data_IF_598870312796
#
_entry.id   IF_598870312796
#
_cell.length_a   1.000
_cell.length_b   1.000
_cell.length_c   1.000
_cell.angle_alpha   90.00
_cell.angle_beta   90.00
_cell.angle_gamma   90.00
#
_symmetry.space_group_name_H-M   'P 1'
#
loop_
_entity.id
_entity.type
_entity.pdbx_description
1 polymer ?
#
# COMPACT_ATOMS: atom_id res chain seq x y z
N UNK A 1 19.50 -0.75 -15.78
CA UNK A 1 18.56 -1.83 -15.58
C UNK A 1 19.32 -2.95 -15.03
N UNK A 2 19.29 -3.86 -13.76
CA UNK A 2 20.05 -5.18 -13.59
C UNK A 2 19.18 -6.37 -13.56
N UNK A 3 17.83 -6.30 -14.19
CA UNK A 3 17.46 -7.25 -14.87
C UNK A 3 15.33 -6.96 -14.48
N UNK A 4 15.05 -5.63 -14.31
CA UNK A 4 13.77 -5.30 -13.72
C UNK A 4 13.13 -5.50 -15.30
N UNK A 5 13.46 -4.82 -16.47
CA UNK A 5 12.81 -4.44 -17.34
C UNK A 5 12.03 -3.47 -17.43
N UNK A 6 12.27 -2.56 -16.52
CA UNK A 6 11.13 -1.02 -16.58
C UNK A 6 11.83 0.04 -16.74
N UNK A 7 12.55 0.94 -15.98
CA UNK A 7 13.87 1.98 -16.39
C UNK A 7 14.74 0.93 -16.47
N UNK A 8 15.90 2.15 -16.79
CA UNK A 8 17.28 2.62 -16.41
C UNK A 8 17.97 1.76 -18.03
N UNK A 9 19.77 2.39 -18.33
CA UNK A 9 20.27 1.49 -19.04
C UNK A 9 20.34 0.71 -19.22
N UNK A 10 20.09 -0.48 -19.97
CA UNK A 10 20.62 -2.07 -19.98
C UNK A 10 22.27 -2.14 -20.00
N UNK A 11 22.66 -3.20 -19.97
CA UNK A 11 24.13 -3.20 -19.53
C UNK A 11 24.59 -3.14 -21.17
N UNK A 12 24.39 -3.23 -21.99
CA UNK A 12 25.18 -3.07 -23.46
C UNK A 12 25.26 -1.73 -23.94
N UNK A 13 24.36 -0.82 -23.10
CA UNK A 13 24.60 1.15 -23.62
C UNK A 13 25.28 1.44 -22.24
N UNK A 14 25.48 0.73 -21.37
CA UNK A 14 26.13 1.16 -19.77
C UNK A 14 27.56 1.91 -20.20
N UNK A 15 28.56 1.78 -21.06
CA UNK A 15 29.82 2.01 -21.51
C UNK A 15 29.39 3.51 -21.98
N UNK A 16 28.62 3.58 -23.16
CA UNK A 16 28.27 4.48 -23.64
C UNK A 16 27.59 5.88 -22.78
N UNK A 17 26.56 5.52 -21.97
CA UNK A 17 25.76 6.42 -20.98
C UNK A 17 26.58 7.00 -20.12
N UNK A 18 27.81 6.03 -19.43
CA UNK A 18 28.61 6.59 -18.29
C UNK A 18 29.94 7.08 -19.17
N UNK A 19 30.12 6.90 -20.36
CA UNK A 19 31.38 8.10 -21.08
C UNK A 19 30.44 9.58 -21.10
N UNK A 20 29.37 9.43 -21.89
CA UNK A 20 28.72 10.70 -21.85
C UNK A 20 28.65 11.60 -20.75
N UNK A 21 28.04 10.96 -19.54
CA UNK A 21 27.57 11.40 -19.04
C UNK A 21 29.09 11.96 -17.90
N UNK A 22 30.23 11.03 -17.55
CA UNK A 22 31.49 11.74 -16.96
C UNK A 22 32.30 13.05 -18.31
N UNK A 23 31.79 13.34 -19.43
CA UNK A 23 31.83 14.40 -20.22
C UNK A 23 31.11 15.80 -19.88
N UNK A 24 29.64 15.38 -19.70
CA UNK A 24 28.64 16.55 -19.17
C UNK A 24 29.06 16.99 -17.79
N UNK A 25 29.81 15.82 -17.12
CA UNK A 25 30.80 16.71 -15.57
C UNK A 25 31.21 17.25 -15.83
N UNK A 26 32.50 16.98 -16.66
CA UNK A 26 33.58 17.34 -17.02
C UNK A 26 33.50 19.35 -17.28
N UNK A 27 31.94 19.34 -17.99
CA UNK A 27 31.76 20.72 -18.76
C UNK A 27 30.66 21.20 -17.80
N UNK A 28 30.77 20.70 -16.53
CA UNK A 28 29.88 21.40 -15.28
C UNK A 28 28.53 21.85 -15.44
N UNK A 29 27.99 20.61 -16.88
CA UNK A 29 26.74 20.47 -17.02
C UNK A 29 25.52 19.73 -16.26
N UNK A 30 26.13 18.67 -15.44
CA UNK A 30 25.88 17.76 -14.42
C UNK A 30 26.75 17.87 -13.19
N UNK A 31 25.92 16.90 -12.40
CA UNK A 31 27.48 16.38 -11.76
C UNK A 31 26.38 14.74 -11.32
N UNK A 32 27.05 13.76 -11.52
CA UNK A 32 26.92 12.02 -11.22
C UNK A 32 26.71 12.09 -9.67
N UNK A 33 25.43 12.31 -9.01
CA UNK A 33 25.11 12.41 -7.37
C UNK A 33 25.47 10.68 -6.83
N UNK A 34 24.76 9.58 -7.84
CA UNK A 34 24.19 8.81 -7.21
C UNK A 34 24.56 7.42 -8.43
N UNK A 35 24.25 6.16 -8.15
CA UNK A 35 24.16 4.56 -9.09
C UNK A 35 22.85 3.92 -8.59
N UNK A 36 21.75 3.87 -9.40
CA UNK A 36 20.95 3.17 -8.56
C UNK A 36 20.27 1.71 -9.39
N UNK A 37 19.92 0.80 -8.71
CA UNK A 37 18.49 -0.16 -9.64
C UNK A 37 17.43 -0.31 -8.71
N UNK A 38 16.81 -1.13 -8.87
CA UNK A 38 15.54 -1.85 -8.38
C UNK A 38 15.52 -3.52 -8.68
N UNK A 39 15.01 -3.77 -7.62
CA UNK A 39 14.65 -5.61 -7.35
C UNK A 39 13.25 -5.69 -8.52
N UNK A 40 13.30 -6.84 -8.52
CA UNK A 40 12.28 -7.70 -9.02
C UNK A 40 11.25 -8.09 -8.77
N UNK A 41 12.18 -9.19 -7.62
CA UNK A 41 11.43 -10.30 -6.73
C UNK A 41 11.88 -10.03 -5.98
N UNK A 42 12.12 -8.89 -4.79
CA UNK A 42 13.10 -8.82 -3.53
C UNK A 42 11.94 -9.35 -2.48
N UNK A 43 10.94 -9.39 -2.68
CA UNK A 43 9.20 -9.87 -1.73
C UNK A 43 9.11 -10.91 -2.21
N UNK A 44 10.14 -11.47 -2.74
CA UNK A 44 10.02 -13.47 -2.95
C UNK A 44 11.04 -14.19 -2.26
N UNK A 45 11.30 -14.32 -0.95
CA UNK A 45 12.60 -15.36 -0.32
C UNK A 45 12.93 -15.73 -1.13
N UNK A 46 14.50 -15.74 -1.62
CA UNK A 46 15.36 -17.11 -2.17
C UNK A 46 15.04 -16.80 -3.87
N UNK A 47 14.04 -15.78 -4.26
CA UNK A 47 13.94 -15.91 -6.08
C UNK A 47 15.38 -15.83 -6.56
N UNK A 48 15.68 -16.54 -7.33
CA UNK A 48 17.09 -16.40 -7.68
C UNK A 48 17.45 -15.11 -8.56
N UNK A 49 16.55 -13.99 -9.39
CA UNK A 49 16.85 -12.90 -9.33
C UNK A 49 17.31 -12.06 -8.64
N UNK A 50 16.95 -12.05 -7.10
CA UNK A 50 17.84 -11.40 -6.74
C UNK A 50 19.23 -11.61 -6.33
N UNK A 51 19.89 -12.46 -6.28
CA UNK A 51 21.56 -12.51 -6.98
C UNK A 51 22.01 -11.91 -7.94
N UNK A 52 21.20 -12.49 -9.19
CA UNK A 52 22.26 -12.07 -9.91
C UNK A 52 21.76 -10.80 -10.70
N UNK A 53 20.89 -9.78 -10.19
CA UNK A 53 20.39 -8.43 -10.00
C UNK A 53 21.58 -7.65 -8.97
N UNK A 54 21.69 -8.46 -7.95
CA UNK A 54 22.96 -7.49 -7.20
C UNK A 54 24.54 -7.36 -7.32
N UNK A 55 24.66 -9.04 -8.31
CA UNK A 55 25.63 -8.92 -8.91
C UNK A 55 26.04 -8.26 -10.03
N UNK A 56 25.16 -8.19 -11.15
CA UNK A 56 25.13 -7.05 -11.74
C UNK A 56 24.96 -5.56 -11.80
N UNK A 57 24.18 -5.30 -10.17
CA UNK A 57 24.45 -3.77 -9.89
C UNK A 57 26.02 -3.13 -9.56
N UNK A 58 26.67 -4.44 -8.72
CA UNK A 58 28.22 -4.16 -8.40
C UNK A 58 29.00 -4.00 -9.72
N UNK A 59 29.15 -5.17 -10.70
CA UNK A 59 29.40 -5.02 -11.64
C UNK A 59 28.94 -3.66 -12.51
N UNK A 60 28.00 -2.91 -12.58
CA UNK A 60 28.01 -1.99 -13.50
C UNK A 60 28.23 -0.82 -12.54
N UNK A 61 28.67 -0.69 -11.23
CA UNK A 61 29.00 0.00 -10.44
C UNK A 61 30.07 0.34 -10.24
N UNK A 62 30.96 -0.69 -10.48
CA UNK A 62 32.33 -0.71 -10.64
C UNK A 62 33.08 -0.42 -11.15
N UNK A 63 32.02 -1.13 -12.80
CA UNK A 63 32.43 -0.33 -14.11
C UNK A 63 32.76 1.46 -14.16
N UNK A 64 31.57 1.86 -13.28
CA UNK A 64 31.72 3.20 -13.21
C UNK A 64 32.36 4.16 -12.53
N UNK A 65 32.57 3.34 -11.21
CA UNK A 65 33.72 3.99 -10.72
C UNK A 65 35.09 4.01 -11.04
N UNK A 66 35.64 2.93 -11.80
CA UNK A 66 36.79 2.69 -12.50
C UNK A 66 37.22 3.80 -13.57
N UNK A 67 36.11 4.41 -13.90
CA UNK A 67 35.91 5.46 -15.18
C UNK A 67 35.91 7.18 -14.60
N UNK A 68 35.75 6.75 -13.39
CA UNK A 68 35.94 8.64 -12.58
C UNK A 68 34.62 8.52 -12.29
N UNK A 69 33.43 7.80 -12.00
CA UNK A 69 32.31 8.41 -11.58
C UNK A 69 32.45 8.11 -10.01
N UNK A 70 31.81 9.50 -9.08
CA UNK A 70 32.42 9.63 -7.76
C UNK A 70 30.99 9.54 -7.09
N UNK A 71 29.90 8.80 -7.05
CA UNK A 71 28.66 9.23 -6.71
C UNK A 71 28.86 9.28 -4.87
N UNK A 72 27.70 10.00 -4.68
CA UNK A 72 27.40 9.96 -3.35
C UNK A 72 26.49 9.62 -2.50
N UNK A 73 25.96 8.02 -3.18
CA UNK A 73 25.08 7.47 -2.92
C UNK A 73 25.11 6.24 -3.85
N UNK A 74 24.81 4.93 -3.50
CA UNK A 74 24.32 3.74 -4.33
C UNK A 74 23.48 3.40 -3.46
N UNK A 75 22.33 2.82 -4.07
CA UNK A 75 21.01 2.43 -3.49
C UNK A 75 20.53 1.17 -4.73
N UNK A 76 19.93 0.10 -3.73
CA UNK A 76 19.28 -0.86 -5.31
C UNK A 76 18.16 -1.21 -3.99
N UNK A 77 18.02 -1.07 -2.78
CA UNK A 77 17.33 -1.56 -1.32
C UNK A 77 15.96 -1.38 -1.78
N UNK A 78 14.48 -2.11 -1.74
CA UNK A 78 13.68 -1.05 -1.21
C UNK A 78 12.85 -1.88 0.12
N UNK A 79 11.64 -1.81 0.28
CA UNK A 79 11.17 -1.84 1.58
C UNK A 79 11.44 -3.49 1.76
N UNK A 80 11.36 -4.51 0.86
CA UNK A 80 11.51 -6.07 1.33
C UNK A 80 12.92 -6.55 1.40
N UNK A 81 13.78 -6.04 0.35
CA UNK A 81 15.28 -5.88 0.45
C UNK A 81 16.00 -5.38 1.82
N UNK A 82 15.60 -4.57 1.98
CA UNK A 82 15.85 -3.40 3.23
C UNK A 82 15.64 -4.70 4.54
N UNK A 83 14.72 -5.15 4.66
CA UNK A 83 14.03 -5.65 6.01
C UNK A 83 15.11 -6.84 5.43
N UNK A 84 15.19 -7.52 4.47
CA UNK A 84 15.86 -9.10 4.38
C UNK A 84 16.86 -9.54 3.94
N UNK A 85 17.82 -8.39 3.33
CA UNK A 85 18.69 -8.51 2.68
C UNK A 85 19.72 -7.43 2.55
N UNK A 86 20.57 -7.14 3.83
CA UNK A 86 21.66 -6.45 4.49
C UNK A 86 22.36 -6.19 3.64
N UNK A 87 22.77 -7.24 2.75
CA UNK A 87 24.05 -6.94 1.93
C UNK A 87 23.52 -6.09 0.70
N UNK A 88 22.64 -5.47 0.80
CA UNK A 88 21.80 -5.00 -0.18
C UNK A 88 21.49 -3.13 -0.29
N UNK A 89 22.08 -2.73 1.22
CA UNK A 89 21.66 -1.75 1.84
C UNK A 89 22.60 -0.39 0.71
N UNK A 90 24.09 -0.43 0.68
CA UNK A 90 25.16 0.03 0.17
C UNK A 90 25.03 1.24 1.22
N UNK A 91 24.53 2.45 0.54
CA UNK A 91 25.00 3.92 0.83
C UNK A 91 23.62 4.40 1.40
N UNK A 92 22.48 4.08 0.80
CA UNK A 92 21.11 4.58 1.12
C UNK A 92 20.31 3.43 0.78
N UNK A 93 19.46 3.43 1.34
CA UNK A 93 18.02 2.18 1.41
C UNK A 93 16.44 3.27 0.76
N UNK A 94 15.77 2.78 0.07
CA UNK A 94 14.47 3.17 -0.46
C UNK A 94 13.75 2.59 0.30
N UNK A 95 12.76 2.63 1.16
CA UNK A 95 11.86 2.30 1.94
C UNK A 95 10.67 3.21 1.18
N UNK A 96 9.77 2.75 1.15
CA UNK A 96 8.18 2.96 1.19
C UNK A 96 7.00 2.44 1.43
N UNK A 97 6.72 1.45 1.44
CA UNK A 97 5.42 0.71 2.33
C UNK A 97 5.69 0.18 3.42
N UNK A 98 6.81 0.34 4.02
CA UNK A 98 7.22 0.09 5.17
C UNK A 98 7.51 1.12 5.91
N UNK A 99 7.67 2.47 5.47
CA UNK A 99 7.38 3.54 6.30
C UNK A 99 5.72 3.81 7.02
N UNK A 100 4.88 3.36 5.94
CA UNK A 100 3.48 2.98 6.33
C UNK A 100 3.45 1.75 7.24
N UNK A 101 4.49 1.23 7.90
CA UNK A 101 3.85 -0.06 8.46
C UNK A 101 3.58 -0.89 7.90
N UNK A 102 3.26 -1.34 6.54
CA UNK A 102 2.99 -3.05 5.93
C UNK A 102 4.13 -3.67 6.17
N UNK A 103 4.33 -5.00 5.73
CA UNK A 103 4.62 -5.92 5.30
C UNK A 103 4.88 -5.77 3.67
N UNK A 104 5.95 -5.87 2.97
CA UNK A 104 5.65 -5.76 1.39
C UNK A 104 4.99 -6.99 0.74
N UNK A 105 5.43 -8.46 1.52
CA UNK A 105 4.34 -9.49 1.24
C UNK A 105 4.04 -10.38 2.24
N UNK A 106 3.06 -11.06 2.32
CA UNK A 106 2.46 -12.16 2.87
C UNK A 106 3.60 -13.01 3.14
N UNK A 107 4.72 -13.34 1.71
CA UNK A 107 5.35 -14.01 1.89
C UNK A 107 6.86 -14.08 3.12
N UNK A 108 7.00 -12.76 3.40
CA UNK A 108 7.99 -11.92 4.06
C UNK A 108 7.60 -12.30 5.57
N UNK A 109 6.33 -12.01 5.83
CA UNK A 109 5.96 -12.11 7.19
C UNK A 109 5.06 -11.13 7.30
N UNK A 110 4.24 -10.99 8.52
CA UNK A 110 3.57 -9.87 9.05
C UNK A 110 3.98 -8.39 9.43
N UNK A 111 3.45 -7.40 9.55
CA UNK A 111 3.90 -6.51 10.52
C UNK A 111 4.41 -6.29 11.59
N UNK A 112 3.90 -6.90 12.35
CA UNK A 112 4.66 -7.05 13.69
C UNK A 112 6.05 -8.02 13.78
N UNK A 113 6.24 -9.25 12.19
CA UNK A 113 7.45 -9.79 12.49
C UNK A 113 8.84 -9.13 12.77
N UNK A 114 8.74 -7.94 11.73
CA UNK A 114 9.33 -6.54 11.42
C UNK A 114 9.44 -5.36 11.93
N UNK A 115 8.66 -5.25 13.33
CA UNK A 115 8.16 -4.35 14.24
C UNK A 115 7.45 -3.22 13.43
N UNK A 116 6.86 -3.55 12.37
CA UNK A 116 6.27 -2.36 11.74
C UNK A 116 5.08 -1.86 12.55
N UNK A 117 4.55 -0.75 12.18
CA UNK A 117 2.97 -0.66 12.66
C UNK A 117 2.24 0.04 11.70
N UNK A 118 1.20 -0.52 11.29
CA UNK A 118 0.45 0.13 10.43
C UNK A 118 0.01 1.47 10.83
N UNK A 119 0.01 2.46 10.04
CA UNK A 119 0.09 3.91 10.27
C UNK A 119 -1.72 4.80 10.15
N UNK A 120 -2.23 3.77 8.96
CA UNK A 120 -3.51 4.24 8.48
C UNK A 120 -4.71 3.42 8.67
N UNK A 121 -6.11 4.03 9.45
CA UNK A 121 -7.17 3.40 9.44
C UNK A 121 -8.09 4.34 8.57
N UNK A 122 -8.87 3.18 7.92
CA UNK A 122 -10.06 3.82 7.47
C UNK A 122 -11.62 3.23 7.82
N UNK A 123 -12.09 4.23 8.28
CA UNK A 123 -13.88 4.09 8.68
C UNK A 123 -14.64 4.96 8.37
N UNK A 124 -15.83 4.50 8.21
CA UNK A 124 -17.37 5.51 8.07
C UNK A 124 -17.97 5.09 9.27
N UNK A 125 -19.14 5.87 9.21
CA UNK A 125 -20.51 5.98 10.12
C UNK A 125 -21.32 5.45 9.49
N UNK A 126 -22.08 4.20 10.04
CA UNK A 126 -23.04 3.74 9.05
C UNK A 126 -24.46 4.73 9.24
N UNK A 127 -24.77 4.56 7.78
CA UNK A 127 -25.36 5.90 7.37
C UNK A 127 -26.77 5.42 7.18
N UNK A 128 -27.36 3.87 7.53
CA UNK A 128 -28.87 3.56 7.54
C UNK A 128 -28.80 2.02 8.15
N UNK A 129 -29.72 2.26 9.29
CA UNK A 129 -29.34 0.74 9.94
C UNK A 129 -31.16 0.31 9.24
N UNK A 130 -31.54 -1.10 8.69
CA UNK A 130 -32.68 -1.24 8.62
C UNK A 130 -32.97 -2.49 8.86
N UNK A 131 -33.86 -2.96 8.72
CA UNK A 131 -34.78 -4.58 8.92
C UNK A 131 -35.19 -4.67 7.34
N UNK A 132 -34.84 -5.85 7.17
CA UNK A 132 -35.44 -6.32 5.78
C UNK A 132 -35.71 -8.11 5.80
N UNK A 133 -36.46 -8.74 4.92
CA UNK A 133 -37.18 -10.25 5.06
C UNK A 133 -36.38 -10.83 4.41
N UNK A 134 -36.53 -12.11 4.63
CA UNK A 134 -35.35 -12.96 4.21
C UNK A 134 -36.20 -13.34 2.28
N UNK A 135 -34.79 -13.73 1.67
CA UNK A 135 -35.31 -13.58 0.25
C UNK A 135 -35.20 -12.53 -0.38
N UNK A 136 -34.61 -11.27 0.28
CA UNK A 136 -34.49 -9.98 -0.33
C UNK A 136 -32.99 -9.80 -1.22
N UNK A 137 -33.24 -9.62 -2.42
CA UNK A 137 -32.05 -9.53 -3.28
C UNK A 137 -31.26 -7.99 -2.33
N UNK A 138 -30.04 -8.07 -2.27
CA UNK A 138 -29.15 -6.66 -2.06
C UNK A 138 -28.34 -6.41 -2.99
N UNK A 139 -27.76 -5.27 -3.22
CA UNK A 139 -27.03 -4.23 -4.43
C UNK A 139 -27.53 -4.99 -5.52
N UNK A 140 -26.54 -4.20 -6.64
CA UNK A 140 -26.68 -4.42 -7.62
C UNK A 140 -26.49 -6.16 -8.38
N UNK A 141 -27.45 -6.41 -9.31
CA UNK A 141 -27.84 -7.44 -9.49
C UNK A 141 -28.11 -8.99 -8.45
N UNK A 142 -28.28 -8.54 -7.47
CA UNK A 142 -28.84 -9.64 -6.57
C UNK A 142 -28.15 -10.70 -6.33
N UNK A 143 -26.61 -10.49 -6.17
CA UNK A 143 -25.69 -11.60 -5.68
C UNK A 143 -25.59 -11.97 -4.38
N UNK A 144 -26.27 -11.34 -3.59
CA UNK A 144 -26.57 -11.45 -2.13
C UNK A 144 -27.93 -11.48 -2.08
N UNK A 145 -28.67 -12.64 -0.96
CA UNK A 145 -29.84 -12.47 -0.92
C UNK A 145 -30.32 -12.92 0.64
N UNK A 146 -30.90 -12.27 1.06
CA UNK A 146 -30.75 -12.48 3.06
C UNK A 146 -31.61 -13.68 2.86
N UNK A 147 -30.66 -14.75 3.80
CA UNK A 147 -31.17 -16.40 4.06
C UNK A 147 -32.45 -16.64 5.17
N UNK A 148 -32.66 -15.10 5.53
CA UNK A 148 -33.74 -15.17 6.48
C UNK A 148 -34.31 -13.26 6.67
N UNK A 149 -35.21 -13.37 7.90
CA UNK A 149 -34.98 -11.95 8.35
C UNK A 149 -33.53 -11.75 8.81
N UNK A 150 -33.44 -10.24 8.41
CA UNK A 150 -32.00 -9.40 9.19
C UNK A 150 -32.02 -8.07 9.12
N UNK A 151 -31.24 -7.90 9.63
CA UNK A 151 -30.92 -6.01 9.40
C UNK A 151 -29.81 -6.35 8.77
N UNK A 152 -29.96 -5.01 7.61
CA UNK A 152 -28.90 -4.75 6.64
C UNK A 152 -28.23 -3.06 7.47
N UNK A 153 -26.65 -3.13 7.83
CA UNK A 153 -25.96 -1.78 7.69
C UNK A 153 -25.88 -1.02 6.45
N UNK A 154 -25.97 0.45 6.13
CA UNK A 154 -25.33 1.13 4.49
C UNK A 154 -23.93 1.84 5.24
N UNK A 155 -22.83 1.25 4.90
CA UNK A 155 -22.05 2.13 4.50
C UNK A 155 -21.67 2.98 3.22
N UNK A 156 -20.91 3.97 3.90
CA UNK A 156 -21.41 5.24 2.47
C UNK A 156 -19.48 5.64 2.15
N UNK A 157 -19.20 4.73 1.64
CA UNK A 157 -17.82 5.09 1.52
C UNK A 157 -18.04 3.63 -0.16
N UNK A 158 -17.56 3.89 -0.90
CA UNK A 158 -17.42 2.89 -2.33
C UNK A 158 -16.52 2.70 -3.39
N UNK A 159 -16.08 2.17 -4.83
CA UNK A 159 -15.45 2.16 -5.45
C UNK A 159 -14.40 3.79 -5.71
N UNK A 160 -15.36 4.76 -5.65
CA UNK A 160 -15.28 6.14 -6.08
C UNK A 160 -13.91 7.03 -4.80
N UNK A 161 -13.99 6.25 -3.39
CA UNK A 161 -13.27 6.67 -2.29
C UNK A 161 -12.47 5.53 -2.50
N UNK A 162 -11.93 4.62 -3.25
CA UNK A 162 -10.91 4.13 -2.95
C UNK A 162 -11.40 2.37 -2.35
N UNK A 163 -12.65 1.75 -2.27
CA UNK A 163 -12.75 0.79 -1.77
C UNK A 163 -13.04 -0.33 -3.44
N UNK A 164 -12.38 -1.24 -2.89
CA UNK A 164 -12.32 -1.83 -4.67
C UNK A 164 -13.27 -2.76 -4.52
N UNK A 165 -14.31 -2.65 -5.87
CA UNK A 165 -15.24 -3.32 -6.38
C UNK A 165 -15.10 -4.99 -6.62
N UNK A 166 -13.95 -5.42 -6.88
CA UNK A 166 -13.76 -6.69 -6.63
C UNK A 166 -13.73 -7.35 -5.82
N UNK A 167 -14.01 -6.71 -4.47
CA UNK A 167 -14.20 -7.27 -2.79
C UNK A 167 -15.37 -7.67 -2.80
N UNK A 168 -16.29 -7.59 -3.65
CA UNK A 168 -17.60 -7.61 -3.80
C UNK A 168 -18.36 -9.38 -3.30
N UNK A 169 -19.09 -9.17 -1.86
CA UNK A 169 -19.18 -10.24 -1.15
C UNK A 169 -18.14 -10.72 -0.37
N UNK A 170 -16.59 -10.19 -0.50
CA UNK A 170 -15.60 -10.64 0.67
C UNK A 170 -15.07 -9.48 1.52
N UNK A 171 -15.26 -8.32 0.47
CA UNK A 171 -14.68 -7.36 1.74
C UNK A 171 -14.72 -7.36 3.13
N UNK A 172 -13.84 -7.57 4.14
CA UNK A 172 -14.33 -7.28 5.66
C UNK A 172 -14.34 -6.16 5.89
N UNK A 173 -15.24 -6.31 7.52
CA UNK A 173 -15.56 -4.31 7.47
C UNK A 173 -15.54 -5.15 9.41
N UNK A 174 -15.27 -4.31 10.32
CA UNK A 174 -15.40 -4.14 11.91
C UNK A 174 -16.70 -3.46 12.36
N UNK A 175 -18.05 -4.07 12.40
CA UNK A 175 -19.08 -3.23 12.93
C UNK A 175 -19.70 -3.50 14.33
N UNK A 176 -19.37 -3.32 15.71
CA UNK A 176 -19.94 -3.47 16.79
C UNK A 176 -19.19 -4.10 17.49
N UNK A 177 -17.95 -4.38 17.02
CA UNK A 177 -16.78 -5.87 17.56
C UNK A 177 -16.99 -6.83 17.00
N UNK A 178 -18.06 -7.34 15.46
CA UNK A 178 -18.16 -7.92 14.93
C UNK A 178 -17.41 -8.22 13.42
N UNK A 179 -16.88 -9.21 12.81
CA UNK A 179 -16.46 -9.01 11.50
C UNK A 179 -17.88 -9.62 10.40
N UNK A 180 -17.74 -8.88 9.25
CA UNK A 180 -19.18 -8.79 8.43
C UNK A 180 -18.18 -8.67 7.62
N UNK A 181 -18.98 -9.01 6.36
CA UNK A 181 -18.64 -9.11 4.62
C UNK A 181 -19.35 -8.18 4.36
N UNK A 182 -19.05 -7.53 3.16
CA UNK A 182 -19.70 -6.82 2.15
C UNK A 182 -21.00 -7.88 1.66
N UNK A 183 -22.08 -7.27 1.79
CA UNK A 183 -23.49 -8.07 1.13
C UNK A 183 -23.69 -7.50 -0.09
N UNK A 184 -23.17 -8.44 -1.46
CA UNK A 184 -23.67 -8.35 -2.51
C UNK A 184 -22.13 -7.46 -3.18
N UNK A 185 -23.25 -6.58 -4.35
CA UNK A 185 -21.91 -5.47 -4.74
C UNK A 185 -21.29 -4.32 -4.37
N UNK A 186 -20.40 -3.87 -4.66
CA UNK A 186 -20.01 -2.51 -3.77
C UNK A 186 -20.48 -1.59 -5.11
N UNK A 187 -20.77 -0.54 -4.82
CA UNK A 187 -21.10 0.56 -5.45
C UNK A 187 -20.74 1.54 -5.66
N UNK A 188 -20.40 2.66 -6.12
CA UNK A 188 -19.69 3.54 -6.71
C UNK A 188 -19.39 4.28 -5.12
N UNK A 189 -20.40 4.70 -4.01
CA UNK A 189 -20.29 5.78 -3.19
C UNK A 189 -20.72 4.71 -1.84
N UNK A 190 -20.99 3.45 -1.99
CA UNK A 190 -21.71 2.93 -0.84
C UNK A 190 -21.53 1.40 -0.51
N UNK A 191 -21.81 0.87 -0.04
CA UNK A 191 -22.24 -1.12 -0.01
C UNK A 191 -22.90 -1.18 1.27
N UNK A 192 -23.32 -2.36 1.22
CA UNK A 192 -24.26 -2.90 2.28
C UNK A 192 -23.47 -3.68 2.79
N UNK A 193 -23.96 -4.42 4.41
CA UNK A 193 -23.13 -5.29 4.81
C UNK A 193 -24.92 -5.70 5.56
N UNK A 194 -24.34 -7.17 5.80
CA UNK A 194 -25.43 -7.99 6.66
C UNK A 194 -25.06 -7.99 8.34
N UNK A 195 -26.18 -7.54 9.22
CA UNK A 195 -25.77 -7.68 10.40
C UNK A 195 -26.15 -8.59 11.50
N UNK A 196 -26.80 -9.55 10.62
CA UNK A 196 -27.15 -10.85 11.12
C UNK A 196 -28.40 -10.47 12.24
N UNK A 197 -28.93 -9.66 12.48
CA UNK A 197 -30.12 -9.06 13.50
C UNK A 197 -29.02 -8.31 13.99
N UNK A 198 -28.20 -8.09 14.14
CA UNK A 198 -27.84 -6.96 15.45
C UNK A 198 -28.33 -5.36 14.64
N UNK A 199 -28.54 -4.32 15.79
CA UNK A 199 -28.95 -3.51 15.62
C UNK A 199 -27.78 -2.40 16.00
N UNK A 200 -26.92 -1.77 15.57
CA UNK A 200 -26.57 -0.53 15.78
C UNK A 200 -27.39 0.53 15.51
N UNK A 201 -27.09 1.50 16.23
CA UNK A 201 -27.69 3.01 15.90
C UNK A 201 -27.08 3.39 14.98
N UNK A 202 -27.33 4.13 14.07
CA UNK A 202 -27.02 4.72 12.82
C UNK A 202 -26.31 5.49 12.87
N UNK A 203 -25.06 6.23 12.26
CA UNK A 203 -23.89 6.54 12.97
C UNK A 203 -22.78 6.09 13.71
N UNK A 204 -22.82 4.38 13.92
CA UNK A 204 -22.44 3.74 14.29
C UNK A 204 -20.71 3.51 13.71
N UNK A 205 -19.70 3.50 14.15
CA UNK A 205 -18.59 2.93 13.43
C UNK A 205 -17.99 1.86 12.72
N UNK A 206 -17.87 1.49 11.54
CA UNK A 206 -17.27 0.74 10.71
C UNK A 206 -16.21 0.92 10.20
N UNK A 207 -15.54 -0.35 10.82
CA UNK A 207 -13.62 -0.02 10.11
C UNK A 207 -13.66 -0.88 9.20
N UNK A 208 -13.19 -0.42 8.52
CA UNK A 208 -13.02 -1.55 7.17
C UNK A 208 -11.59 -1.70 7.35
N UNK A 209 -10.78 -1.39 7.33
CA UNK A 209 -9.68 -1.42 7.53
C UNK A 209 -8.78 -0.96 8.57
N UNK A 210 -7.52 -1.21 9.64
CA UNK A 210 -6.75 -0.44 10.51
C UNK A 210 -5.18 -0.84 11.01
N UNK A 211 -4.69 -0.78 11.72
CA UNK A 211 -3.40 -1.64 12.37
C UNK A 211 -4.13 -3.12 13.15
N UNK A 212 -5.41 -3.62 13.27
CA UNK A 212 -5.55 -4.88 13.86
C UNK A 212 -5.52 -4.51 15.05
N UNK A 213 -5.20 -3.15 16.08
CA UNK A 213 -5.26 -3.32 17.32
C UNK A 213 -6.72 -3.82 18.07
N UNK A 214 -7.64 -2.87 17.10
CA UNK A 214 -9.37 -3.81 18.13
C UNK A 214 -9.57 -5.06 17.33
N UNK A 215 -8.68 -5.74 16.92
CA UNK A 215 -8.99 -7.04 16.58
C UNK A 215 -10.05 -6.50 14.62
N UNK A 216 -9.51 -5.03 14.16
CA UNK A 216 -10.40 -5.29 12.88
C UNK A 216 -9.49 -5.48 11.65
N UNK A 217 -10.24 -5.59 10.63
CA UNK A 217 -9.29 -6.35 9.56
C UNK A 217 -8.09 -5.35 9.20
N UNK A 218 -7.63 -6.00 8.10
CA UNK A 218 -5.80 -4.99 7.77
C UNK A 218 -5.95 -4.94 6.58
N UNK A 219 -5.14 -4.02 6.03
CA UNK A 219 -5.15 -3.45 4.69
C UNK A 219 -5.29 -5.03 3.84
N UNK A 220 -4.14 -6.08 4.40
CA UNK A 220 -3.79 -7.50 4.33
C UNK A 220 -4.84 -8.03 3.45
N UNK A 221 -5.96 -8.36 4.48
CA UNK A 221 -7.20 -9.12 4.36
C UNK A 221 -8.02 -8.27 2.80
N UNK A 222 -8.01 -6.77 3.08
CA UNK A 222 -8.42 -6.37 2.11
C UNK A 222 -7.83 -6.44 0.65
N UNK A 223 -6.59 -6.44 0.67
CA UNK A 223 -5.59 -7.26 -0.22
C UNK A 223 -6.47 -8.50 -1.03
N UNK A 224 -6.46 -9.64 0.11
CA UNK A 224 -6.75 -11.07 -0.29
C UNK A 224 -8.25 -11.08 -0.82
N UNK A 225 -9.38 -10.06 0.64
CA UNK A 225 -10.62 -9.75 -0.28
C UNK A 225 -10.93 -9.68 -1.98
N UNK A 226 -9.84 -8.60 -2.47
CA UNK A 226 -9.73 -7.88 -3.50
C UNK A 226 -9.19 -8.93 -4.74
N UNK A 227 -8.09 -9.61 -4.42
CA UNK A 227 -7.37 -10.38 -5.12
C UNK A 227 -6.19 -9.84 -5.62
N UNK A 228 -5.60 -8.51 -4.96
CA UNK A 228 -4.49 -8.11 -5.03
C UNK A 228 -3.37 -7.78 -3.71
N UNK A 229 -2.69 -6.66 -3.86
CA UNK A 229 -1.68 -6.21 -3.00
C UNK A 229 -1.84 -5.08 -1.83
N UNK A 230 -1.42 -5.43 -0.45
CA UNK A 230 -1.74 -4.02 0.43
C UNK A 230 -1.22 -2.41 -0.29
N UNK A 231 0.16 -2.62 -0.83
CA UNK A 231 -0.14 -1.48 -1.64
C UNK A 231 -0.91 -0.65 -2.49
N UNK A 232 -1.89 -1.94 -3.36
CA UNK A 232 -3.01 -1.21 -4.29
C UNK A 232 -3.96 -0.45 -2.99
N UNK A 233 -4.41 -1.20 -1.96
CA UNK A 233 -5.12 -1.13 -1.40
C UNK A 233 -4.97 0.54 -0.47
N UNK A 234 -3.71 0.95 -0.08
CA UNK A 234 -3.91 1.70 0.53
C UNK A 234 -3.57 3.28 -0.70
N UNK A 235 -2.86 2.75 -0.95
CA UNK A 235 -2.43 3.79 -2.57
C UNK A 235 -4.03 4.75 -2.90
N UNK A 236 -4.77 3.37 -3.69
CA UNK A 236 -6.33 3.77 -3.82
C UNK A 236 -6.99 4.66 -3.15
N UNK A 237 -6.98 4.74 -2.09
CA UNK A 237 -8.26 5.80 -1.31
C UNK A 237 -8.02 7.25 -1.98
N UNK A 238 -9.06 7.60 -2.43
CA UNK A 238 -9.47 8.43 -3.20
C UNK A 238 -9.50 10.08 -2.20
N UNK A 239 -9.15 11.14 -3.29
CA UNK A 239 -9.37 12.20 -2.72
C UNK A 239 -10.77 12.98 -2.07
N UNK A 240 -11.73 12.45 -1.97
CA UNK A 240 -13.12 12.29 -1.64
C UNK A 240 -13.32 11.90 0.16
N UNK A 241 -12.03 10.97 0.18
CA UNK A 241 -11.94 10.39 1.61
C UNK A 241 -10.64 11.90 2.17
N UNK A 242 -11.58 12.77 3.75
CA UNK A 242 -10.68 13.45 4.01
C UNK A 242 -9.90 12.51 4.94
N UNK A 243 -8.56 13.29 5.40
CA UNK A 243 -7.25 12.46 6.19
C UNK A 243 -7.28 13.39 7.23
N UNK A 244 -7.25 12.40 8.70
CA UNK A 244 -6.75 13.25 10.02
C UNK A 244 -5.99 12.55 10.87
N UNK A 245 -4.81 13.15 10.42
CA UNK A 245 -3.75 13.11 11.36
C UNK A 245 -3.94 13.43 12.96
N UNK A 246 -3.14 12.19 13.24
CA UNK A 246 -3.37 11.93 14.94
C UNK A 246 -1.67 12.15 14.97
N UNK A 247 -1.75 13.24 15.73
CA UNK A 247 -0.18 13.90 16.61
C UNK A 247 0.48 14.68 15.64
N UNK A 248 -0.34 15.24 14.47
CA UNK A 248 0.49 16.31 13.83
C UNK A 248 1.16 17.74 14.97
N UNK A 249 2.42 18.29 15.03
CA UNK A 249 2.96 18.69 15.62
C UNK A 249 2.65 20.54 15.36
N UNK A 250 1.08 21.23 14.85
CA UNK A 250 0.78 22.31 14.54
C UNK A 250 2.30 23.37 15.18
N UNK A 251 2.95 23.80 13.88
CA UNK A 251 4.42 24.88 13.91
C UNK A 251 3.57 26.16 15.14
N UNK A 252 4.18 25.93 16.71
CA UNK A 252 3.64 27.80 16.74
C UNK A 252 3.96 28.53 15.75
N UNK A 253 3.04 29.47 15.64
CA UNK A 253 3.31 30.46 14.40
C UNK A 253 2.26 30.99 13.50
N UNK A 254 0.92 30.59 14.23
CA UNK A 254 -0.11 31.38 13.76
C UNK A 254 -0.69 32.42 14.49
N UNK A 255 -0.32 32.98 15.39
CA UNK A 255 -1.49 33.76 15.98
C UNK A 255 -0.61 35.23 15.50
N UNK A 256 -2.03 35.81 14.96
CA UNK A 256 -2.02 37.00 14.29
C UNK A 256 -2.42 36.99 12.86
N UNK A 257 -3.90 37.65 12.63
CA UNK A 257 -4.20 38.90 13.25
C UNK A 257 -5.92 38.41 13.40
N UNK A 258 -6.71 39.32 14.53
CA UNK A 258 -7.61 39.83 14.97
C UNK A 258 -7.25 41.32 15.13
N UNK A 259 -7.60 42.23 14.20
CA UNK A 259 -8.22 42.81 14.60
C UNK A 259 -9.50 43.37 14.30
#
# INVERSE_FOLDING_TARGET
DTGLGRNGCQPADWPALVAEALRAEAEGLVRITGLWSHFACADEPGHPSIAAQLDRFREMTAYAEARGVRPEVRHIANSPATLTLPETHFDLVRTGIAVYGLSPSPELGTPADFGLRPVMTLSASLALVKHVPGGHGVSYGHHYVTPGETTLGLVPVGYADGVPRHASGTGPVLIGGKWRTVAGRIAMDQFAVDLGGDEPETGSEAVLFGPGDRGEPTAEDWAQAAGTIAYEIVTRIGTRVPRVHLHETRPRGAAGEQE
#
